data_IF_733390143206
#
_entry.id   IF_733390143206
#
_cell.length_a   1.000
_cell.length_b   1.000
_cell.length_c   1.000
_cell.angle_alpha   90.00
_cell.angle_beta   90.00
_cell.angle_gamma   90.00
#
_symmetry.space_group_name_H-M   'P 1'
#
loop_
_entity.id
_entity.type
_entity.pdbx_description
1 polymer ?
#
# COMPACT_ATOMS: atom_id res chain seq x y z
N UNK A 1 -18.38 16.21 -51.06
CA UNK A 1 -17.89 15.15 -49.82
C UNK A 1 -16.61 15.50 -49.24
N UNK A 2 -16.41 16.47 -48.03
CA UNK A 2 -15.07 16.59 -47.45
C UNK A 2 -15.32 15.56 -45.97
N UNK A 3 -14.09 14.38 -45.85
CA UNK A 3 -14.46 13.84 -44.99
C UNK A 3 -12.93 14.47 -44.03
N UNK A 4 -13.65 15.19 -42.65
CA UNK A 4 -12.72 15.25 -41.87
C UNK A 4 -12.71 14.25 -40.65
N UNK A 5 -11.68 13.61 -40.91
CA UNK A 5 -10.98 12.79 -39.46
C UNK A 5 -10.80 13.99 -38.49
N UNK A 6 -11.05 14.27 -37.74
CA UNK A 6 -10.78 14.73 -36.13
C UNK A 6 -9.84 13.58 -34.86
N UNK A 7 -8.65 13.47 -35.37
CA UNK A 7 -8.02 13.26 -34.63
C UNK A 7 -8.30 13.89 -32.97
N UNK A 8 -8.72 13.61 -32.28
CA UNK A 8 -9.04 13.83 -31.09
C UNK A 8 -7.51 13.38 -30.44
N UNK A 9 -6.41 14.13 -30.22
CA UNK A 9 -5.56 13.55 -29.26
C UNK A 9 -5.79 13.94 -28.15
N UNK A 10 -6.17 12.88 -26.83
CA UNK A 10 -6.45 12.79 -25.90
C UNK A 10 -5.09 13.42 -25.01
N UNK A 11 -5.50 14.96 -24.95
CA UNK A 11 -4.04 15.76 -24.17
C UNK A 11 -4.21 15.54 -22.36
N UNK A 12 -3.84 14.66 -22.17
CA UNK A 12 -3.36 13.93 -21.08
C UNK A 12 -2.58 14.80 -19.80
N UNK A 13 -3.48 15.88 -19.69
CA UNK A 13 -2.81 16.85 -19.24
C UNK A 13 -1.54 16.16 -17.89
N UNK A 14 -0.16 15.98 -17.96
CA UNK A 14 0.79 15.69 -16.71
C UNK A 14 0.31 16.72 -15.71
N UNK A 15 -0.61 16.59 -15.20
CA UNK A 15 -0.68 16.83 -13.66
C UNK A 15 0.67 16.64 -12.82
N UNK A 16 1.26 18.00 -12.50
CA UNK A 16 2.13 18.03 -11.72
C UNK A 16 1.77 17.76 -10.29
N UNK A 17 2.40 16.75 -9.55
CA UNK A 17 2.27 16.68 -8.15
C UNK A 17 2.59 17.51 -7.46
N UNK A 18 1.97 18.50 -7.14
CA UNK A 18 2.43 19.78 -6.55
C UNK A 18 2.58 19.09 -4.76
N UNK A 19 2.52 17.90 -4.63
CA UNK A 19 3.18 17.81 -3.36
C UNK A 19 4.17 17.26 -3.32
N UNK A 20 5.11 17.60 -3.23
CA UNK A 20 6.68 18.25 -3.44
C UNK A 20 6.84 16.68 -2.03
N UNK A 21 8.11 15.81 -1.98
CA UNK A 21 8.55 15.22 -0.41
C UNK A 21 8.18 16.42 0.72
N UNK A 22 7.34 15.83 1.76
CA UNK A 22 7.59 16.09 3.00
C UNK A 22 8.47 15.97 3.90
N UNK A 23 8.79 16.74 4.85
CA UNK A 23 9.70 16.29 5.54
C UNK A 23 9.34 15.01 6.26
N UNK A 24 10.20 14.54 6.46
CA UNK A 24 10.12 12.36 6.80
C UNK A 24 9.82 11.65 6.14
N UNK A 25 9.52 11.94 4.34
CA UNK A 25 9.40 11.13 3.36
C UNK A 25 10.83 10.89 3.18
N UNK A 26 10.75 9.36 2.61
CA UNK A 26 11.78 8.52 2.34
C UNK A 26 11.75 8.04 1.30
N UNK A 27 13.10 7.92 0.10
CA UNK A 27 13.23 7.16 -0.98
C UNK A 27 12.65 5.37 -0.72
N UNK A 28 12.51 5.02 -1.53
CA UNK A 28 11.60 3.93 -1.59
C UNK A 28 12.93 2.70 -1.57
N UNK A 29 14.09 3.23 -2.24
CA UNK A 29 15.19 1.85 -2.06
C UNK A 29 15.60 1.66 -1.24
N UNK A 30 15.27 3.24 0.14
CA UNK A 30 16.00 3.05 1.26
C UNK A 30 15.56 1.96 2.09
N UNK A 31 14.54 1.48 1.78
CA UNK A 31 13.48 0.49 3.05
C UNK A 31 14.26 -0.84 2.43
N UNK A 32 14.99 -1.39 1.75
CA UNK A 32 15.12 -2.28 0.77
C UNK A 32 14.43 -3.45 0.95
N UNK A 33 13.32 -3.31 0.37
CA UNK A 33 12.15 -3.87 0.29
C UNK A 33 11.99 -5.55 -0.40
N UNK A 34 11.90 -6.53 0.35
CA UNK A 34 11.05 -7.61 -0.10
C UNK A 34 10.14 -7.64 -1.63
N UNK A 35 10.48 -8.62 -2.37
CA UNK A 35 9.16 -8.55 -3.60
C UNK A 35 7.60 -8.75 -3.05
N UNK A 36 7.87 -9.46 -2.30
CA UNK A 36 6.09 -9.60 -1.31
C UNK A 36 5.67 -8.23 -0.75
N UNK A 37 6.87 -7.34 0.04
CA UNK A 37 6.78 -6.24 0.45
C UNK A 37 6.08 -4.95 -0.32
N UNK A 38 7.27 -4.90 -1.25
CA UNK A 38 6.78 -4.06 -2.78
C UNK A 38 5.37 -4.48 -2.91
N UNK A 39 5.11 -5.56 -3.46
CA UNK A 39 4.03 -5.66 -3.93
C UNK A 39 3.09 -5.67 -2.70
N UNK A 40 2.83 -5.79 -1.94
CA UNK A 40 2.17 -5.09 -0.36
C UNK A 40 1.99 -3.72 -0.33
N UNK A 41 3.01 -2.92 -0.64
CA UNK A 41 3.14 -1.66 -0.33
C UNK A 41 2.57 -0.90 -1.88
N UNK A 42 2.70 -1.19 -2.81
CA UNK A 42 1.84 -0.71 -3.80
C UNK A 42 0.23 -1.25 -4.22
N UNK A 43 -0.36 -2.47 -3.96
CA UNK A 43 -1.62 -2.71 -3.72
C UNK A 43 -1.90 -1.88 -2.94
N UNK A 44 -1.51 -1.51 -1.47
CA UNK A 44 -2.50 -0.57 -0.37
C UNK A 44 -2.21 0.65 -1.06
N UNK A 45 -1.43 1.12 -1.75
CA UNK A 45 -1.26 2.61 -2.44
C UNK A 45 -2.60 2.78 -3.29
N UNK A 46 -3.19 2.05 -4.31
CA UNK A 46 -4.27 1.43 -4.98
C UNK A 46 -5.38 1.67 -4.15
N UNK A 47 -5.51 0.93 -2.95
CA UNK A 47 -6.45 0.88 -1.98
C UNK A 47 -6.79 2.35 -1.84
N UNK A 48 -5.71 2.68 -1.19
CA UNK A 48 -5.75 4.16 -0.49
C UNK A 48 -6.25 4.91 -1.71
N UNK A 49 -5.74 4.90 -2.68
CA UNK A 49 -6.18 6.20 -3.59
C UNK A 49 -7.69 5.50 -4.32
N UNK A 50 -8.10 4.78 -3.80
CA UNK A 50 -9.72 4.34 -4.27
C UNK A 50 -10.44 5.14 -3.44
N UNK A 51 -9.96 5.07 -1.95
CA UNK A 51 -10.77 5.26 -0.15
C UNK A 51 -10.67 6.84 -0.94
N UNK A 52 -9.09 7.35 -1.02
CA UNK A 52 -9.39 8.96 -1.21
C UNK A 52 -10.16 9.66 -2.54
N UNK A 53 -10.31 8.81 -3.37
CA UNK A 53 -10.82 9.74 -4.51
C UNK A 53 -11.69 8.58 -5.30
N UNK A 54 -13.31 8.43 -4.42
CA UNK A 54 -13.90 7.13 -4.94
C UNK A 54 -14.42 7.02 -6.28
N UNK A 55 -14.40 8.26 -6.82
CA UNK A 55 -14.78 8.52 -8.79
C UNK A 55 -13.70 7.17 -9.38
N UNK A 56 -12.47 7.47 -9.22
CA UNK A 56 -11.70 6.40 -9.57
C UNK A 56 -11.17 5.36 -9.07
N UNK A 57 -11.63 3.73 -9.77
CA UNK A 57 -11.54 2.80 -9.44
C UNK A 57 -9.99 2.20 -9.64
N UNK A 58 -9.23 3.08 -8.64
CA UNK A 58 -7.51 2.64 -8.84
C UNK A 58 -7.73 0.80 -8.37
N UNK A 59 -8.69 0.83 -7.32
CA UNK A 59 -8.38 -1.13 -6.85
C UNK A 59 -8.68 -2.14 -7.78
N UNK A 60 -9.61 -1.79 -9.12
CA UNK A 60 -9.49 -2.62 -10.18
C UNK A 60 -8.48 -2.90 -10.59
N UNK A 61 -7.02 -2.17 -10.51
CA UNK A 61 -6.06 -2.39 -11.09
C UNK A 61 -5.47 -3.50 -10.03
N UNK A 62 -5.62 -3.19 -9.03
CA UNK A 62 -4.90 -4.74 -7.96
C UNK A 62 -5.78 -6.05 -7.92
N UNK A 63 -7.33 -6.01 -8.40
CA UNK A 63 -8.17 -7.00 -7.75
C UNK A 63 -7.78 -7.95 -9.81
N UNK A 64 -7.88 -6.90 -11.06
CA UNK A 64 -8.00 -7.52 -11.77
C UNK A 64 -6.26 -7.85 -12.33
N UNK A 65 -4.81 -7.02 -11.21
CA UNK A 65 -3.80 -7.57 -11.85
C UNK A 65 -2.96 -8.11 -10.53
N UNK A 66 -3.97 -8.70 -9.81
CA UNK A 66 -3.54 -9.29 -8.61
C UNK A 66 -2.81 -10.85 -8.98
N UNK A 67 -2.28 -11.27 -9.91
CA UNK A 67 -1.47 -12.10 -10.49
C UNK A 67 0.10 -11.41 -10.97
N UNK A 68 -0.38 -10.14 -11.30
CA UNK A 68 1.40 -9.03 -11.63
C UNK A 68 1.71 -8.69 -10.23
N UNK A 69 0.92 -8.61 -8.93
CA UNK A 69 1.48 -8.25 -7.70
C UNK A 69 2.42 -9.37 -6.96
N UNK A 70 1.13 -10.57 -7.34
CA UNK A 70 1.60 -12.32 -6.36
C UNK A 70 1.24 -13.32 -7.27
N UNK A 71 2.47 -13.36 -7.95
CA UNK A 71 2.08 -14.56 -8.97
C UNK A 71 2.33 -16.11 -8.64
N UNK A 72 0.89 -16.35 -7.58
CA UNK A 72 0.74 -17.20 -6.87
C UNK A 72 -0.54 -17.70 -7.20
N UNK A 73 -1.42 -18.97 -6.68
CA UNK A 73 -2.46 -19.35 -7.13
C UNK A 73 -3.17 -18.76 -5.70
N UNK A 74 -2.64 -18.25 -4.66
CA UNK A 74 -3.16 -17.16 -4.14
C UNK A 74 -3.07 -16.04 -3.70
N UNK A 75 -3.12 -15.79 -4.94
CA UNK A 75 -2.70 -14.00 -5.25
C UNK A 75 -4.06 -12.99 -4.89
N UNK A 76 -5.16 -13.65 -5.59
CA UNK A 76 -6.90 -13.25 -5.42
C UNK A 76 -6.91 -13.04 -3.65
N UNK A 77 -6.32 -14.53 -2.82
CA UNK A 77 -7.14 -14.36 -1.57
C UNK A 77 -5.74 -13.43 -0.47
N UNK A 78 -4.74 -12.77 -1.24
CA UNK A 78 -3.56 -12.18 -0.96
C UNK A 78 -3.99 -10.52 -0.93
N UNK A 79 -4.48 -10.47 -1.94
CA UNK A 79 -5.28 -9.40 -2.43
C UNK A 79 -6.16 -9.17 -1.78
N UNK A 80 -6.94 -9.41 -1.27
CA UNK A 80 -8.46 -9.33 -0.26
C UNK A 80 -7.77 -9.29 1.22
N UNK A 81 -6.67 -10.10 1.79
CA UNK A 81 -6.22 -9.85 2.40
C UNK A 81 -5.56 -8.40 3.09
N UNK A 82 -5.21 -8.01 2.15
CA UNK A 82 -4.49 -6.42 1.96
C UNK A 82 -5.50 -5.23 1.68
N UNK A 83 -6.69 -5.56 1.25
CA UNK A 83 -7.99 -5.05 1.73
C UNK A 83 -8.25 -4.76 2.21
N UNK A 84 -8.37 -6.14 3.34
CA UNK A 84 -8.78 -5.68 4.66
C UNK A 84 -8.08 -5.35 6.05
N UNK A 85 -6.50 -5.50 5.59
CA UNK A 85 -5.66 -4.54 6.07
C UNK A 85 -6.14 -2.90 6.08
N UNK A 86 -6.02 -2.37 4.95
CA UNK A 86 -6.06 -0.82 4.72
C UNK A 86 -7.89 -0.96 5.24
N UNK A 87 -8.65 -1.77 5.19
CA UNK A 87 -9.84 -1.11 5.96
C UNK A 87 -9.93 -0.76 7.20
N UNK A 88 -9.13 -1.91 7.98
CA UNK A 88 -8.85 -1.57 8.96
C UNK A 88 -8.36 -0.23 9.75
N UNK A 89 -7.32 -0.12 8.92
CA UNK A 89 -6.40 1.08 9.32
C UNK A 89 -7.26 2.25 9.09
N UNK A 90 -8.29 2.15 7.84
CA UNK A 90 -9.15 3.24 7.60
C UNK A 90 -10.12 3.63 8.83
N UNK A 91 -10.30 2.30 9.25
CA UNK A 91 -12.09 2.24 10.87
C UNK A 91 -11.05 3.20 12.05
N UNK A 92 -9.68 2.74 11.89
CA UNK A 92 -9.06 2.88 13.16
C UNK A 92 -8.83 4.58 13.25
N UNK A 93 -8.32 5.29 12.60
CA UNK A 93 -8.14 6.89 12.13
C UNK A 93 -8.83 7.52 12.02
N UNK A 94 -8.55 8.85 12.56
CA UNK A 94 -9.92 9.97 12.61
C UNK A 94 -8.86 11.29 11.66
N UNK A 95 -7.96 10.90 11.23
CA UNK A 95 -7.48 11.80 10.37
C UNK A 95 -6.73 11.27 9.09
N UNK A 96 -6.79 12.38 7.99
CA UNK A 96 -6.35 11.47 6.40
C UNK A 96 -5.03 10.88 6.74
N UNK A 97 -5.24 9.34 6.05
CA UNK A 97 -3.68 8.93 5.91
C UNK A 97 -3.26 9.68 4.61
N UNK A 98 -1.88 9.80 4.75
CA UNK A 98 -0.87 9.85 3.84
C UNK A 98 -0.22 8.62 3.45
N UNK A 99 -0.31 8.95 1.79
CA UNK A 99 0.53 7.99 1.09
C UNK A 99 0.91 8.20 0.12
N UNK A 100 2.14 7.45 -0.94
CA UNK A 100 2.16 8.23 -2.21
C UNK A 100 1.70 7.99 -3.14
N UNK A 101 0.98 8.85 -4.29
CA UNK A 101 0.51 8.81 -5.43
C UNK A 101 0.59 7.22 -6.19
N UNK A 102 0.23 6.14 -6.27
CA UNK A 102 0.87 5.08 -7.20
C UNK A 102 0.52 5.64 -8.91
N UNK A 103 -0.10 6.53 -9.64
CA UNK A 103 -0.21 7.41 -10.56
C UNK A 103 0.89 8.16 -11.05
N UNK A 104 1.49 8.60 -9.70
CA UNK A 104 2.61 9.58 -10.19
C UNK A 104 3.79 9.17 -10.02
N UNK A 105 4.73 9.47 -11.32
CA UNK A 105 6.04 8.92 -11.55
C UNK A 105 6.73 8.82 -10.24
N UNK A 106 6.54 10.43 -10.27
CA UNK A 106 7.76 11.08 -8.76
C UNK A 106 7.16 10.52 -7.18
N UNK A 107 5.60 10.68 -7.05
CA UNK A 107 5.68 10.55 -5.84
C UNK A 107 5.72 9.19 -5.39
N UNK A 108 5.76 8.07 -6.47
CA UNK A 108 5.62 6.56 -5.95
C UNK A 108 6.64 5.83 -6.05
N UNK A 109 7.91 6.64 -5.95
CA UNK A 109 9.41 6.44 -5.63
C UNK A 109 9.78 6.98 -4.15
N UNK A 110 9.09 7.49 -3.25
CA UNK A 110 8.87 8.41 -2.13
C UNK A 110 8.00 7.22 -1.50
N UNK A 111 8.03 7.01 -0.20
CA UNK A 111 7.57 6.48 0.84
C UNK A 111 7.37 7.18 2.40
N UNK A 112 6.03 7.28 2.40
CA UNK A 112 5.41 8.25 3.68
C UNK A 112 6.05 7.79 5.12
N UNK A 113 5.75 8.57 6.13
CA UNK A 113 5.58 8.25 7.02
C UNK A 113 4.51 7.16 7.89
N UNK A 114 3.54 7.41 7.32
CA UNK A 114 2.51 6.42 7.57
C UNK A 114 2.52 5.02 6.68
N UNK A 115 3.20 5.07 5.74
CA UNK A 115 3.52 3.98 4.59
C UNK A 115 4.43 2.80 5.45
N UNK A 116 6.04 3.51 6.10
CA UNK A 116 7.31 3.00 6.98
C UNK A 116 6.51 2.52 8.12
N UNK A 117 5.33 2.99 8.70
CA UNK A 117 4.50 2.07 9.74
C UNK A 117 3.56 1.04 9.29
N UNK A 118 2.94 1.08 8.53
CA UNK A 118 2.15 -0.05 7.76
C UNK A 118 3.30 -1.18 7.42
N UNK A 119 4.79 -0.86 6.82
CA UNK A 119 5.41 -1.81 6.34
C UNK A 119 6.21 -2.49 7.59
N UNK A 120 6.71 -1.47 8.90
CA UNK A 120 7.48 -1.88 9.70
C UNK A 120 6.13 -3.17 10.54
N UNK A 121 5.10 -2.84 10.83
CA UNK A 121 4.55 -3.43 11.41
C UNK A 121 4.27 -4.68 10.62
N UNK A 122 4.43 -5.17 9.33
CA UNK A 122 4.34 -5.88 8.93
C UNK A 122 5.24 -7.06 9.14
N UNK A 123 6.43 -6.61 9.16
CA UNK A 123 7.80 -7.00 9.24
C UNK A 123 7.77 -7.65 10.80
N UNK A 124 7.44 -6.70 11.62
CA UNK A 124 7.39 -7.17 13.14
C UNK A 124 6.11 -7.96 13.11
N UNK A 125 5.08 -8.37 12.86
CA UNK A 125 4.33 -9.46 12.91
C UNK A 125 4.94 -10.73 12.63
N UNK A 126 5.69 -10.27 11.17
CA UNK A 126 6.00 -11.78 10.78
C UNK A 126 7.30 -11.89 11.20
N UNK A 127 8.31 -11.53 12.09
CA UNK A 127 8.95 -11.45 12.73
C UNK A 127 8.94 -12.32 14.23
N UNK A 128 7.30 -12.35 14.82
CA UNK A 128 6.69 -12.96 15.94
C UNK A 128 7.74 -11.62 17.48
N UNK A 129 7.62 -10.40 16.67
CA UNK A 129 7.95 -9.11 17.57
C UNK A 129 6.71 -8.75 17.75
N UNK A 130 5.55 -9.23 18.45
CA UNK A 130 4.14 -8.62 18.77
C UNK A 130 4.15 -6.55 19.39
N UNK A 131 5.31 -6.75 20.70
CA UNK A 131 5.35 -5.32 21.06
C UNK A 131 5.87 -4.35 19.81
N UNK A 132 6.70 -4.60 19.32
CA UNK A 132 7.38 -3.60 18.27
C UNK A 132 6.21 -3.49 17.14
N UNK A 133 5.23 -4.46 16.66
CA UNK A 133 3.97 -4.81 16.13
C UNK A 133 3.04 -3.69 17.04
N UNK A 134 2.78 -3.99 18.00
CA UNK A 134 1.67 -3.01 18.34
C UNK A 134 1.97 -1.38 18.48
N UNK A 135 3.19 -0.98 18.71
CA UNK A 135 4.23 -0.13 18.57
C UNK A 135 3.55 0.68 17.31
N UNK A 136 4.31 -0.22 15.94
CA UNK A 136 3.93 0.46 14.82
C UNK A 136 2.07 0.56 13.94
N UNK A 137 1.72 -0.43 14.54
CA UNK A 137 0.13 -0.23 15.08
C UNK A 137 -0.17 1.16 15.14
N UNK A 138 -0.30 1.78 16.39
CA UNK A 138 -0.78 2.77 17.33
C UNK A 138 0.21 3.73 16.48
N UNK A 139 1.16 3.89 16.02
CA UNK A 139 1.27 4.83 15.36
C UNK A 139 0.62 5.34 14.11
N UNK A 140 0.51 4.07 13.65
CA UNK A 140 -0.42 3.96 12.38
C UNK A 140 -1.98 4.40 12.31
N UNK A 141 -2.19 4.26 13.42
CA UNK A 141 -3.87 4.34 13.98
C UNK A 141 -3.94 5.52 14.77
N UNK A 142 -2.90 6.35 15.06
CA UNK A 142 -2.83 7.40 16.29
C UNK A 142 -3.84 7.33 17.31
N UNK A 143 -2.60 6.13 18.16
CA UNK A 143 -3.33 5.47 19.68
C UNK A 143 -4.71 5.07 19.62
N UNK A 144 -5.37 5.27 18.39
CA UNK A 144 -6.86 4.31 18.59
C UNK A 144 -6.12 2.78 18.96
N UNK A 145 -7.74 2.16 18.85
CA UNK A 145 -7.43 0.47 18.76
C UNK A 145 -7.04 -0.10 17.67
N UNK A 146 -6.07 -0.93 18.06
CA UNK A 146 -5.23 -1.88 16.91
C UNK A 146 -5.48 -3.63 16.52
N UNK A 147 -6.57 -3.68 17.34
CA UNK A 147 -6.35 -5.27 17.78
C UNK A 147 -7.18 -5.80 16.82
N UNK A 148 -7.95 -5.19 15.78
CA UNK A 148 -8.38 -5.82 14.57
C UNK A 148 -7.26 -5.81 13.56
N UNK A 149 -6.97 -4.39 13.19
CA UNK A 149 -6.27 -4.51 12.78
C UNK A 149 -4.84 -5.26 12.64
N UNK A 150 -4.07 -6.03 13.69
CA UNK A 150 -3.20 -6.68 14.03
C UNK A 150 -3.30 -8.00 13.61
N UNK A 151 -4.96 -8.33 14.08
CA UNK A 151 -5.38 -9.45 13.49
C UNK A 151 -5.73 -10.24 11.85
N UNK A 152 -6.05 -8.98 11.41
CA UNK A 152 -5.69 -8.88 10.23
C UNK A 152 -4.19 -9.06 9.22
N UNK A 153 -3.21 -8.35 10.07
CA UNK A 153 -1.97 -8.54 9.59
C UNK A 153 -1.34 -9.84 9.95
N UNK A 154 -1.94 -10.52 10.81
CA UNK A 154 -1.60 -12.01 11.42
C UNK A 154 -1.93 -12.50 9.84
N UNK A 155 -3.04 -12.80 9.92
CA UNK A 155 -4.26 -13.60 8.69
C UNK A 155 -3.86 -13.29 7.03
N UNK A 156 -2.79 -11.89 6.65
CA UNK A 156 -2.05 -11.53 5.62
C UNK A 156 -0.90 -12.25 5.76
N UNK A 157 0.18 -12.40 6.59
CA UNK A 157 1.43 -13.08 6.88
C UNK A 157 1.12 -14.60 6.55
N UNK A 158 -0.14 -15.61 7.40
CA UNK A 158 -0.31 -16.99 7.24
C UNK A 158 -0.33 -16.51 5.71
N UNK A 159 -0.79 -15.99 4.74
CA UNK A 159 -1.27 -16.19 3.57
C UNK A 159 0.34 -16.06 2.78
N UNK A 160 0.81 -15.36 3.03
CA UNK A 160 2.11 -14.86 2.93
C UNK A 160 3.49 -16.12 3.08
N UNK A 161 3.01 -16.38 4.17
CA UNK A 161 4.04 -17.55 4.28
C UNK A 161 3.68 -19.22 3.58
N UNK A 162 2.39 -19.28 3.55
CA UNK A 162 1.49 -20.26 3.04
C UNK A 162 2.05 -20.28 1.68
N UNK A 163 2.19 -19.36 0.83
CA UNK A 163 3.05 -18.81 0.07
C UNK A 163 4.35 -19.56 -0.66
N UNK A 164 4.99 -19.22 0.46
CA UNK A 164 6.71 -19.20 0.32
C UNK A 164 6.98 -17.51 0.05
N UNK A 165 6.31 -16.85 -0.15
CA UNK A 165 7.05 -15.17 -0.20
C UNK A 165 7.62 -14.84 1.03
N UNK A 166 8.69 -14.21 1.29
CA UNK A 166 9.10 -13.81 2.00
C UNK A 166 9.07 -12.47 2.16
N UNK A 167 8.95 -12.14 3.54
CA UNK A 167 9.14 -10.68 4.27
C UNK A 167 10.72 -10.19 5.25
N UNK A 168 11.01 -9.54 5.07
CA UNK A 168 12.00 -8.98 5.98
C UNK A 168 11.89 -8.82 7.33
N UNK A 169 13.09 -9.63 7.72
CA UNK A 169 13.19 -9.61 9.18
C UNK A 169 14.05 -8.32 9.49
N UNK A 170 14.24 -7.48 8.72
CA UNK A 170 15.56 -6.45 9.35
C UNK A 170 14.42 -4.83 9.30
N UNK A 171 15.44 -4.82 10.21
CA UNK A 171 13.89 -3.15 10.87
C UNK A 171 15.47 -2.00 10.28
N UNK A 172 15.09 -1.86 9.66
CA UNK A 172 15.77 -0.38 9.17
C UNK A 172 15.16 1.07 10.00
N UNK A 173 14.22 0.67 10.99
CA UNK A 173 13.96 2.00 11.57
C UNK A 173 14.26 1.80 13.11
#
# INVERSE_FOLDING_TARGET
>A
MRNRSKNQALNISKGRCHKSCQEGDVSLTSLQLEPAEYSILCASRFFFSSFANPETPSWMTVIVGSQDFFPVKESARIVQAILVVIHEVRLSRKSTLRFSNPHCLDCRNNVTFEERHLVSMIRKVYAKRPEAAITHAMLLCEGNQTTDLLRSVENLIKLISASNLKISIKSNF
#
